data_IF_049248003508
#
_entry.id   IF_049248003508
#
_cell.length_a   1.000
_cell.length_b   1.000
_cell.length_c   1.000
_cell.angle_alpha   90.00
_cell.angle_beta   90.00
_cell.angle_gamma   90.00
#
_symmetry.space_group_name_H-M   'P 1'
#
loop_
_entity.id
_entity.type
_entity.pdbx_description
1 polymer ?
#
# COMPACT_ATOMS: atom_id res chain seq x y z
N UNK A 1 3.05 -12.79 10.00
CA UNK A 1 3.08 -12.69 8.84
C UNK A 1 2.06 -12.10 8.28
N UNK A 2 2.11 -11.34 7.68
CA UNK A 2 0.73 -10.71 6.18
C UNK A 2 0.11 -12.19 5.59
N UNK A 3 -1.54 -12.11 6.33
CA UNK A 3 -2.07 -10.73 6.33
C UNK A 3 -2.45 -10.40 7.61
N UNK A 4 -1.86 -10.78 8.24
CA UNK A 4 -1.89 -10.45 9.60
C UNK A 4 -1.58 -9.04 9.91
N UNK A 5 -2.20 -8.01 10.64
CA UNK A 5 -1.79 -6.27 10.14
C UNK A 5 -0.76 -5.90 11.73
N UNK A 6 -0.77 -6.51 12.68
CA UNK A 6 0.61 -6.53 13.42
C UNK A 6 1.57 -5.40 12.74
N UNK A 7 2.35 -5.88 11.45
CA UNK A 7 3.57 -5.17 11.55
C UNK A 7 2.86 -3.56 11.16
N UNK A 8 2.09 -3.24 10.44
CA UNK A 8 1.46 -2.08 10.44
C UNK A 8 1.08 -1.56 11.73
N UNK A 9 0.12 -1.84 12.62
CA UNK A 9 -0.14 -1.10 14.10
C UNK A 9 1.45 -1.31 14.86
N UNK A 10 2.09 -1.86 15.14
CA UNK A 10 3.43 -1.83 15.03
C UNK A 10 4.77 -0.80 14.83
N UNK A 11 4.38 -0.13 13.35
CA UNK A 11 4.68 0.83 12.80
C UNK A 11 4.32 2.13 13.16
N UNK A 12 2.54 1.90 12.63
CA UNK A 12 2.35 3.32 13.45
C UNK A 12 2.45 3.92 14.75
N UNK A 13 2.30 2.50 15.74
CA UNK A 13 2.16 2.91 17.09
C UNK A 13 3.96 3.14 17.38
N UNK A 14 4.86 3.12 16.62
CA UNK A 14 6.07 3.86 16.90
C UNK A 14 6.64 4.67 16.42
N UNK A 15 5.73 5.35 15.54
CA UNK A 15 6.23 6.58 14.80
C UNK A 15 4.75 7.86 15.76
N UNK A 16 3.73 6.89 16.43
CA UNK A 16 2.68 8.33 16.79
C UNK A 16 2.11 8.80 15.72
N UNK A 17 1.73 8.08 14.43
CA UNK A 17 0.35 8.32 13.49
C UNK A 17 -0.66 7.39 13.44
N UNK A 18 -1.92 7.79 12.80
CA UNK A 18 -2.96 7.21 12.71
C UNK A 18 -3.03 6.37 11.65
N UNK A 19 -3.77 5.06 11.31
CA UNK A 19 -4.01 4.54 9.72
C UNK A 19 -4.49 5.89 8.81
N UNK A 20 -4.82 7.05 8.91
CA UNK A 20 -5.62 8.33 8.10
C UNK A 20 -4.11 8.88 7.40
N UNK A 21 -3.15 8.92 8.80
CA UNK A 21 -2.08 9.74 7.88
C UNK A 21 -0.60 8.58 7.14
N UNK A 22 -1.48 7.28 6.95
CA UNK A 22 -0.92 6.12 6.31
C UNK A 22 -1.12 5.78 5.33
N UNK A 23 0.04 5.11 4.03
CA UNK A 23 -0.51 4.26 2.97
C UNK A 23 0.83 3.39 3.03
N UNK A 24 -0.02 2.64 2.14
CA UNK A 24 0.91 1.06 2.43
C UNK A 24 1.32 0.76 0.88
N UNK A 25 2.68 0.51 0.16
CA UNK A 25 3.59 0.69 -0.75
C UNK A 25 3.73 -1.09 -0.68
N UNK A 26 2.54 -1.95 -1.71
CA UNK A 26 2.67 -3.83 -1.48
C UNK A 26 2.49 -4.40 -2.83
N UNK A 27 3.50 -5.27 -3.15
CA UNK A 27 3.33 -6.20 -4.51
C UNK A 27 3.11 -7.78 -4.24
N UNK A 28 2.46 -8.30 -2.96
CA UNK A 28 1.40 -8.76 -3.42
C UNK A 28 -0.14 -8.67 -2.67
N UNK A 29 -1.18 -10.01 -2.85
CA UNK A 29 -2.10 -9.94 -2.52
C UNK A 29 -2.20 -9.61 -0.64
N UNK A 30 -1.66 -10.39 0.12
CA UNK A 30 -1.49 -10.61 0.91
C UNK A 30 -1.28 -8.95 1.97
N UNK A 31 -0.24 -7.93 0.75
CA UNK A 31 0.13 -6.44 1.48
C UNK A 31 -1.78 -6.02 1.86
N UNK A 32 -1.98 -6.21 0.59
CA UNK A 32 -3.79 -5.51 0.43
C UNK A 32 -4.28 -5.79 1.48
N UNK A 33 -4.53 -7.19 1.74
CA UNK A 33 -5.45 -7.73 3.09
C UNK A 33 -5.17 -7.32 4.09
N UNK A 34 -3.46 -6.80 4.12
CA UNK A 34 -3.12 -6.60 5.54
C UNK A 34 -3.27 -4.89 5.32
N UNK A 35 -3.54 -4.25 4.54
CA UNK A 35 -3.54 -2.87 4.70
C UNK A 35 -4.85 -2.38 4.98
N UNK A 36 -6.00 -3.37 4.30
CA UNK A 36 -7.10 -3.56 4.86
C UNK A 36 -7.70 -3.78 6.61
N UNK A 37 -6.97 -4.98 6.55
CA UNK A 37 -6.95 -5.18 8.30
C UNK A 37 -6.60 -4.34 9.81
N UNK A 38 -5.70 -3.39 8.99
CA UNK A 38 -4.76 -2.48 9.72
C UNK A 38 -5.46 -1.11 9.15
N UNK A 39 -6.92 -0.52 8.63
CA UNK A 39 -6.69 0.79 8.36
C UNK A 39 -6.40 1.17 7.34
N UNK A 40 -5.66 0.79 6.51
CA UNK A 40 -4.78 1.72 5.72
C UNK A 40 -4.85 1.26 4.48
N UNK A 41 -4.86 2.62 3.40
CA UNK A 41 -5.03 2.29 2.33
C UNK A 41 -3.52 1.85 1.73
N UNK A 42 -3.17 0.71 0.71
CA UNK A 42 -2.28 0.29 -0.13
C UNK A 42 -2.44 0.45 -1.85
N UNK A 43 -1.42 0.89 -2.32
CA UNK A 43 -1.14 1.10 -3.50
C UNK A 43 -0.12 -0.40 -4.22
N UNK A 44 -0.80 -0.76 -4.66
CA UNK A 44 -0.07 -1.72 -5.23
C UNK A 44 1.06 -2.28 -6.80
N UNK A 45 2.30 -2.72 -6.56
CA UNK A 45 3.23 -2.25 -7.09
C UNK A 45 3.38 -3.73 -7.90
N UNK A 46 2.56 -3.29 -9.19
CA UNK A 46 2.63 -4.58 -10.21
C UNK A 46 3.84 -4.41 -11.14
N UNK A 47 4.99 -4.75 -10.42
CA UNK A 47 6.55 -4.46 -11.24
C UNK A 47 6.53 -6.24 -12.36
N UNK A 48 5.58 -6.59 -12.16
CA UNK A 48 5.73 -7.72 -13.03
C UNK A 48 4.70 -8.41 -13.91
N UNK A 49 4.53 -9.04 -14.84
CA UNK A 49 3.02 -9.62 -15.66
C UNK A 49 2.07 -10.22 -14.67
N UNK A 50 1.02 -9.88 -14.76
CA UNK A 50 -0.28 -11.05 -13.75
C UNK A 50 -0.27 -10.31 -12.72
N UNK A 51 0.68 -9.24 -11.75
CA UNK A 51 0.49 -8.80 -11.02
C UNK A 51 -0.45 -7.88 -10.43
N UNK A 52 -0.79 -6.91 -11.54
CA UNK A 52 -1.59 -5.73 -11.81
C UNK A 52 -3.87 -6.04 -11.62
N UNK A 53 -4.13 -6.99 -12.28
CA UNK A 53 -4.66 -7.69 -11.90
C UNK A 53 -5.62 -8.08 -10.46
N UNK A 54 -4.52 -9.10 -10.19
CA UNK A 54 -4.64 -9.57 -9.00
C UNK A 54 -4.34 -8.78 -7.50
N UNK A 55 -3.79 -7.51 -7.61
CA UNK A 55 -3.93 -6.11 -6.65
C UNK A 55 -4.94 -5.62 -6.77
N UNK A 56 -5.48 -5.48 -8.35
CA UNK A 56 -6.78 -4.37 -8.05
C UNK A 56 -7.38 -5.45 -7.79
N UNK A 57 -7.94 -6.92 -8.28
CA UNK A 57 -9.32 -7.52 -7.54
C UNK A 57 -9.06 -8.18 -6.07
N UNK A 58 -7.90 -7.70 -5.19
CA UNK A 58 -7.87 -7.12 -3.95
C UNK A 58 -7.98 -5.79 -3.52
N UNK A 59 -8.73 -5.25 -4.39
CA UNK A 59 -9.35 -3.63 -3.88
C UNK A 59 -7.95 -2.71 -3.59
N UNK A 60 -6.73 -3.00 -3.62
CA UNK A 60 -5.41 -1.67 -4.01
C UNK A 60 -6.41 -0.61 -4.34
N UNK A 61 -5.70 0.59 -3.90
CA UNK A 61 -6.38 1.65 -4.11
C UNK A 61 -6.09 2.45 -5.06
N UNK A 62 -4.98 1.84 -5.62
CA UNK A 62 -4.29 1.76 -7.12
C UNK A 62 -3.03 1.48 -7.71
N UNK A 63 -2.63 1.01 -8.71
CA UNK A 63 -1.92 -0.26 -9.13
C UNK A 63 -0.75 0.80 -10.13
N UNK A 64 0.42 0.83 -9.84
CA UNK A 64 1.36 1.32 -10.27
C UNK A 64 2.67 0.10 -10.90
N UNK A 65 3.03 0.00 -12.19
CA UNK A 65 4.40 -0.97 -12.23
C UNK A 65 5.78 -0.22 -12.17
N UNK A 66 6.00 0.94 -11.60
CA UNK A 66 7.09 1.37 -11.28
C UNK A 66 7.04 2.55 -9.86
N UNK A 67 7.84 2.54 -9.36
CA UNK A 67 8.06 3.68 -7.78
C UNK A 67 8.04 5.33 -8.49
N UNK A 68 8.71 5.81 -9.92
CA UNK A 68 8.73 6.83 -10.39
C UNK A 68 7.44 7.59 -10.97
N UNK A 69 6.16 6.51 -11.15
CA UNK A 69 4.68 7.03 -10.72
C UNK A 69 4.20 7.37 -9.68
N UNK A 70 5.22 6.94 -8.68
CA UNK A 70 4.23 7.96 -6.97
C UNK A 70 5.48 8.81 -7.06
N UNK A 71 6.65 8.72 -7.63
CA UNK A 71 7.05 10.03 -6.72
C UNK A 71 7.01 10.97 -7.54
N UNK A 72 6.38 10.91 -9.27
CA UNK A 72 5.80 12.19 -9.95
C UNK A 72 5.05 12.47 -9.85
N UNK A 73 3.98 11.54 -9.12
CA UNK A 73 2.84 12.05 -8.19
C UNK A 73 2.87 12.95 -7.00
N UNK A 74 3.88 12.51 -6.36
CA UNK A 74 4.06 13.75 -5.02
C UNK A 74 4.69 14.62 -5.33
N UNK A 75 5.36 14.79 -6.33
CA UNK A 75 5.94 15.84 -6.65
C UNK A 75 4.92 16.89 -7.65
N UNK A 76 3.78 16.48 -8.18
CA UNK A 76 2.97 17.19 -8.77
C UNK A 76 1.85 18.06 -7.39
N UNK A 77 2.40 17.74 -6.49
CA UNK A 77 1.54 18.18 -5.15
C UNK A 77 2.51 19.05 -4.44
N UNK A 78 2.52 20.52 -4.37
CA UNK A 78 3.51 21.12 -3.50
C UNK A 78 2.77 20.47 -1.89
N UNK A 79 3.64 20.25 -1.54
CA UNK A 79 3.44 19.69 0.50
C UNK A 79 4.04 20.63 1.14
#
# INVERSE_FOLDING_TARGET
MKPNPRLFLDAMTAIGVTPAECVFIGDAVRDVEAGHAAGIPTIGYANKPGKAERLAEAEAITVVDTMSAIVDALRGHDI
#
